data_IF_148329765908
#
_entry.id   IF_148329765908
#
_cell.length_a   1.000
_cell.length_b   1.000
_cell.length_c   1.000
_cell.angle_alpha   90.00
_cell.angle_beta   90.00
_cell.angle_gamma   90.00
#
_symmetry.space_group_name_H-M   'P 1'
#
loop_
_entity.id
_entity.type
_entity.pdbx_description
1 polymer ?
#
# COMPACT_ATOMS: atom_id res chain seq x y z
N UNK A 1 16.60 -10.70 16.18
CA UNK A 1 15.02 -10.61 15.97
C UNK A 1 14.91 -8.88 14.98
N UNK A 2 14.29 -8.73 13.61
CA UNK A 2 14.81 -7.96 13.15
C UNK A 2 12.93 -7.40 12.61
N UNK A 3 12.98 -6.00 12.64
CA UNK A 3 11.59 -5.51 12.30
C UNK A 3 12.12 -5.34 10.79
N UNK A 4 11.09 -4.81 10.07
CA UNK A 4 11.36 -4.80 8.40
C UNK A 4 10.98 -3.31 8.58
N UNK A 5 12.32 -2.59 9.28
CA UNK A 5 12.61 -1.21 8.88
C UNK A 5 14.15 -1.06 8.69
N UNK A 6 14.14 -0.06 7.61
CA UNK A 6 15.34 -0.31 6.81
C UNK A 6 15.62 1.47 6.82
N UNK A 7 16.90 1.78 6.98
CA UNK A 7 17.34 2.88 7.64
C UNK A 7 18.10 4.09 6.37
N UNK A 8 17.69 5.29 6.43
CA UNK A 8 17.72 6.26 5.37
C UNK A 8 19.24 6.41 5.58
N UNK A 9 20.21 6.92 4.17
CA UNK A 9 21.20 6.71 4.23
C UNK A 9 21.80 7.89 3.27
N UNK A 10 20.92 8.86 2.81
CA UNK A 10 20.96 9.98 2.54
C UNK A 10 20.78 11.14 3.43
N UNK A 11 21.16 12.07 3.24
CA UNK A 11 21.39 13.56 3.96
C UNK A 11 19.98 14.22 4.04
N UNK A 12 19.59 14.56 5.18
CA UNK A 12 18.32 15.33 5.96
C UNK A 12 17.89 16.67 5.02
N UNK A 13 18.44 16.65 3.65
CA UNK A 13 17.73 17.91 2.78
C UNK A 13 17.01 17.77 1.71
N UNK A 14 16.43 18.62 1.53
CA UNK A 14 15.66 18.74 -0.16
C UNK A 14 16.27 19.94 -0.82
N UNK A 15 16.82 19.41 -2.00
CA UNK A 15 17.02 20.43 -3.39
C UNK A 15 15.61 20.40 -3.83
N UNK A 16 15.90 21.65 -3.81
CA UNK A 16 14.88 22.40 -5.13
C UNK A 16 15.62 23.01 -6.45
N UNK A 17 15.36 22.38 -7.42
CA UNK A 17 15.66 22.67 -8.76
C UNK A 17 14.60 23.71 -9.90
N UNK A 18 15.11 24.77 -10.41
CA UNK A 18 14.28 25.62 -10.80
C UNK A 18 14.45 25.67 -12.72
N UNK A 19 13.37 25.77 -13.41
CA UNK A 19 13.53 25.81 -14.64
C UNK A 19 12.24 26.62 -15.54
N UNK A 20 13.24 26.79 -16.94
CA UNK A 20 12.41 27.82 -17.10
C UNK A 20 12.60 27.72 -18.53
N UNK A 21 11.43 27.97 -19.86
CA UNK A 21 11.43 27.67 -20.94
C UNK A 21 10.59 28.60 -21.84
N UNK A 22 10.98 29.79 -22.50
CA UNK A 22 10.22 31.00 -22.84
C UNK A 22 9.55 30.39 -24.01
N UNK A 23 9.48 29.22 -24.50
CA UNK A 23 8.64 28.57 -25.28
C UNK A 23 7.51 28.01 -25.45
N UNK A 24 7.51 27.34 -24.29
CA UNK A 24 6.17 26.58 -23.27
C UNK A 24 5.65 27.41 -22.47
N UNK A 25 4.83 27.30 -21.88
CA UNK A 25 3.98 27.54 -20.65
C UNK A 25 4.14 26.90 -19.58
N UNK A 26 4.76 27.26 -18.47
CA UNK A 26 4.87 26.56 -17.49
C UNK A 26 4.30 25.59 -16.91
N UNK A 27 3.11 25.64 -16.81
CA UNK A 27 1.83 24.26 -16.82
C UNK A 27 2.22 23.16 -17.81
N UNK A 28 1.73 23.34 -19.05
CA UNK A 28 2.65 22.35 -20.23
C UNK A 28 3.78 21.86 -19.59
N UNK A 29 5.02 22.67 -19.42
CA UNK A 29 5.74 22.04 -19.20
C UNK A 29 6.53 21.20 -17.95
N UNK A 30 5.50 21.41 -16.70
CA UNK A 30 5.61 21.06 -15.39
C UNK A 30 4.76 19.70 -15.64
N UNK A 31 3.91 19.54 -16.52
CA UNK A 31 2.79 18.39 -16.85
C UNK A 31 3.98 16.84 -17.50
N UNK A 32 4.58 17.83 -18.18
CA UNK A 32 5.04 17.00 -19.59
C UNK A 32 6.54 16.32 -18.57
N UNK A 33 7.05 17.18 -17.74
CA UNK A 33 8.13 16.61 -16.75
C UNK A 33 7.94 15.73 -15.76
N UNK A 34 6.36 16.32 -15.26
CA UNK A 34 5.85 15.23 -13.92
C UNK A 34 5.53 13.86 -14.75
N UNK A 35 4.94 13.80 -15.96
CA UNK A 35 4.87 12.41 -16.38
C UNK A 35 5.47 11.41 -17.15
N UNK A 36 7.26 12.41 -17.52
CA UNK A 36 8.03 11.40 -18.36
C UNK A 36 8.88 11.16 -16.86
N UNK A 37 9.23 11.75 -16.22
CA UNK A 37 10.06 11.31 -14.54
C UNK A 37 9.54 10.95 -13.16
N UNK A 38 8.30 10.82 -13.35
CA UNK A 38 7.17 9.47 -12.14
C UNK A 38 7.29 10.35 -11.08
N UNK A 39 7.77 11.83 -11.16
CA UNK A 39 7.66 13.07 -10.16
C UNK A 39 7.17 14.70 -9.83
N UNK A 40 6.51 14.50 -9.51
CA UNK A 40 5.63 16.33 -9.46
C UNK A 40 7.31 17.21 -9.96
N UNK A 41 6.78 17.99 -10.88
CA UNK A 41 6.85 19.19 -10.77
C UNK A 41 6.03 20.07 -10.55
N UNK A 42 6.16 20.99 -9.93
CA UNK A 42 5.41 22.24 -10.02
C UNK A 42 5.86 23.57 -10.54
N UNK A 43 4.55 24.57 -11.16
CA UNK A 43 4.80 25.16 -11.45
C UNK A 43 4.24 26.58 -11.06
N UNK A 44 4.67 27.71 -11.39
CA UNK A 44 4.69 29.31 -11.06
C UNK A 44 3.94 29.90 -12.57
N UNK A 45 3.95 30.90 -12.67
CA UNK A 45 3.40 31.62 -14.09
C UNK A 45 4.12 31.52 -14.98
N UNK A 46 6.37 31.83 -14.38
CA UNK A 46 7.15 31.55 -15.38
C UNK A 46 8.00 30.73 -15.11
N UNK A 47 7.90 29.92 -13.85
CA UNK A 47 9.63 28.84 -13.17
C UNK A 47 8.17 27.70 -13.19
N UNK A 48 9.11 26.68 -13.06
CA UNK A 48 9.15 25.07 -13.41
C UNK A 48 9.86 24.83 -11.94
N UNK A 49 9.70 24.13 -10.95
CA UNK A 49 10.50 23.20 -10.20
C UNK A 49 10.26 22.33 -9.61
N UNK A 50 11.17 21.46 -9.41
CA UNK A 50 11.18 20.23 -8.47
C UNK A 50 11.79 19.61 -7.20
N UNK A 51 11.08 19.23 -6.20
CA UNK A 51 11.51 18.96 -5.11
C UNK A 51 12.14 17.62 -4.98
N UNK A 52 13.73 17.31 -4.86
CA UNK A 52 14.03 16.15 -4.52
C UNK A 52 14.55 16.10 -3.30
N UNK A 53 14.87 15.00 -2.67
CA UNK A 53 16.15 14.23 -1.56
C UNK A 53 17.45 15.08 -2.39
N UNK A 54 18.50 15.12 -1.55
CA UNK A 54 19.85 15.42 -1.68
C UNK A 54 20.84 13.81 -2.12
N UNK A 55 20.10 13.58 -3.59
CA UNK A 55 20.97 12.32 -4.41
C UNK A 55 20.89 12.49 -5.61
N UNK A 56 21.62 11.68 -6.33
CA UNK A 56 21.83 12.00 -7.45
C UNK A 56 20.46 12.25 -8.04
N UNK A 57 20.28 12.71 -9.12
CA UNK A 57 18.71 12.83 -9.83
C UNK A 57 18.69 13.18 -11.72
N UNK A 58 18.90 12.13 -12.24
CA UNK A 58 18.63 12.11 -13.90
C UNK A 58 17.41 12.91 -14.33
N UNK A 59 17.55 13.94 -14.93
CA UNK A 59 16.04 14.56 -15.62
C UNK A 59 15.92 13.78 -17.08
N UNK A 60 14.92 13.48 -17.21
CA UNK A 60 14.31 12.86 -18.23
C UNK A 60 13.54 13.40 -19.60
N UNK A 61 13.63 14.28 -20.62
CA UNK A 61 14.66 13.85 -21.05
C UNK A 61 15.89 14.65 -21.02
N UNK A 62 16.99 13.86 -21.64
CA UNK A 62 18.19 14.70 -20.86
C UNK A 62 18.12 16.23 -21.47
N UNK A 63 17.44 16.67 -22.81
CA UNK A 63 17.20 18.00 -23.11
C UNK A 63 17.10 18.92 -21.88
N UNK A 64 16.11 18.31 -21.06
CA UNK A 64 15.75 19.19 -19.95
C UNK A 64 16.85 20.19 -19.05
N UNK A 65 17.66 19.79 -19.57
CA UNK A 65 18.97 20.17 -18.86
C UNK A 65 19.31 22.01 -19.69
N UNK A 66 18.70 22.38 -20.37
CA UNK A 66 18.85 23.15 -21.30
C UNK A 66 18.09 24.34 -20.80
N UNK A 67 16.83 23.73 -19.84
CA UNK A 67 16.25 24.77 -19.15
C UNK A 67 16.27 25.22 -17.93
N UNK A 68 17.09 24.09 -17.16
CA UNK A 68 17.81 24.11 -15.98
C UNK A 68 18.17 25.09 -15.49
N UNK A 69 17.93 26.28 -14.63
CA UNK A 69 18.70 27.36 -14.12
C UNK A 69 19.36 27.36 -12.97
N UNK A 70 20.65 28.39 -13.54
CA UNK A 70 21.55 28.13 -11.98
C UNK A 70 20.98 28.54 -11.02
N UNK A 71 20.13 28.22 -10.42
CA UNK A 71 19.57 28.62 -8.98
C UNK A 71 18.90 27.12 -8.19
N UNK A 72 19.69 26.94 -7.39
CA UNK A 72 18.79 25.61 -6.47
C UNK A 72 18.92 26.24 -5.08
N UNK A 73 17.64 26.05 -4.38
CA UNK A 73 17.46 26.14 -2.93
C UNK A 73 18.02 24.67 -2.54
N UNK A 74 18.70 24.57 -1.28
CA UNK A 74 18.78 23.39 0.01
C UNK A 74 18.01 23.58 1.28
N UNK A 75 17.02 22.90 1.97
CA UNK A 75 16.03 23.17 2.87
C UNK A 75 16.50 21.73 3.44
N UNK A 76 17.19 21.75 5.43
CA UNK A 76 17.29 21.28 5.54
C UNK A 76 16.07 20.73 6.48
N UNK A 77 16.19 19.31 7.28
CA UNK A 77 14.83 18.33 7.20
C UNK A 77 14.32 19.46 8.66
N UNK A 78 15.21 19.65 9.63
CA UNK A 78 14.86 20.83 10.94
C UNK A 78 14.30 21.98 10.44
N UNK A 79 14.17 22.75 9.55
CA UNK A 79 13.05 24.07 8.90
C UNK A 79 12.25 23.55 8.49
N UNK A 80 12.35 22.26 7.88
CA UNK A 80 10.66 22.25 6.91
C UNK A 80 10.56 20.27 6.97
N UNK A 81 10.29 19.60 8.11
CA UNK A 81 10.21 18.27 8.18
C UNK A 81 9.14 17.58 7.57
N UNK A 82 8.06 18.43 7.19
CA UNK A 82 6.84 18.23 6.24
C UNK A 82 7.31 18.00 5.03
N UNK A 83 8.14 18.92 4.59
CA UNK A 83 8.78 18.83 3.46
C UNK A 83 9.13 17.92 2.67
N UNK A 84 10.41 17.68 3.55
CA UNK A 84 11.44 16.23 3.59
C UNK A 84 10.53 15.13 3.27
N UNK A 85 9.61 14.88 4.43
CA UNK A 85 9.13 13.58 4.64
C UNK A 85 7.94 13.37 3.13
N UNK A 86 7.45 14.23 2.35
CA UNK A 86 6.49 15.12 1.70
C UNK A 86 7.46 14.32 0.08
N UNK A 87 8.60 15.13 0.17
CA UNK A 87 9.92 14.80 -0.73
C UNK A 87 9.92 13.11 -0.65
N UNK A 88 10.45 12.78 0.16
CA UNK A 88 10.97 11.46 0.34
C UNK A 88 10.16 10.53 -0.04
N UNK A 89 8.40 10.36 0.24
CA UNK A 89 7.64 9.99 -0.24
C UNK A 89 7.36 9.50 -1.81
N UNK A 90 7.52 11.12 -2.05
CA UNK A 90 7.68 11.08 -4.33
C UNK A 90 8.00 10.36 -4.83
N UNK A 91 10.03 10.42 -3.97
CA UNK A 91 11.36 10.15 -4.46
C UNK A 91 10.72 8.70 -4.52
N UNK A 92 10.58 8.01 -3.24
CA UNK A 92 10.67 6.89 -3.27
C UNK A 92 9.38 5.73 -4.59
N UNK A 93 8.02 6.99 -4.37
CA UNK A 93 7.50 6.25 -5.44
C UNK A 93 7.98 6.51 -6.63
N UNK A 94 8.42 7.57 -7.12
CA UNK A 94 8.78 7.04 -8.33
C UNK A 94 9.96 5.82 -8.77
N UNK A 95 11.19 6.00 -7.74
CA UNK A 95 11.87 4.63 -7.88
C UNK A 95 10.78 3.58 -8.05
N UNK A 96 9.78 2.90 -7.56
CA UNK A 96 9.26 2.09 -7.61
C UNK A 96 8.50 2.26 -9.35
N UNK A 97 8.16 3.27 -9.42
CA UNK A 97 7.18 3.43 -11.29
C UNK A 97 8.39 3.29 -12.12
N UNK A 98 9.35 3.49 -11.87
CA UNK A 98 10.52 3.47 -12.77
C UNK A 98 10.75 2.03 -12.77
N UNK A 99 10.79 1.07 -11.83
CA UNK A 99 11.29 0.35 -12.28
C UNK A 99 9.84 -1.32 -12.61
N UNK A 100 8.70 -0.55 -12.69
CA UNK A 100 7.22 -0.98 -13.23
C UNK A 100 6.34 -1.34 -12.21
N UNK A 101 6.19 -0.84 -11.11
CA UNK A 101 5.59 -1.00 -10.64
C UNK A 101 4.41 -0.34 -10.53
N UNK A 102 2.89 -0.59 -10.05
CA UNK A 102 1.80 0.14 -10.12
C UNK A 102 1.38 0.74 -8.86
N UNK A 103 1.56 2.23 -8.35
CA UNK A 103 0.91 2.81 -7.47
C UNK A 103 -0.41 2.77 -7.15
N UNK A 104 -0.66 2.36 -5.07
CA UNK A 104 -1.75 2.02 -4.88
C UNK A 104 -1.95 3.49 -3.91
N UNK A 105 -3.05 4.05 -3.22
CA UNK A 105 -3.33 4.57 -2.05
C UNK A 105 -2.75 4.40 -0.54
N UNK A 106 -2.27 4.66 -0.01
CA UNK A 106 -1.12 4.46 1.33
C UNK A 106 -0.34 4.21 1.17
N UNK A 107 0.87 4.37 -0.09
CA UNK A 107 1.83 3.70 -0.51
C UNK A 107 2.08 2.47 -0.56
N UNK A 108 1.15 1.47 -1.37
CA UNK A 108 1.68 0.44 -1.43
C UNK A 108 1.85 0.13 -2.79
N UNK A 109 2.97 -0.29 -3.59
CA UNK A 109 3.11 -0.50 -4.84
C UNK A 109 2.81 -2.09 -5.09
N UNK A 110 2.68 -2.20 -6.11
CA UNK A 110 2.14 -3.58 -6.64
C UNK A 110 3.00 -3.92 -7.55
N UNK A 111 3.69 -4.83 -7.66
CA UNK A 111 4.75 -5.15 -8.68
C UNK A 111 3.85 -5.66 -10.04
N UNK A 112 4.08 -5.98 -10.92
CA UNK A 112 3.61 -5.85 -12.34
C UNK A 112 4.31 -7.50 -12.54
N UNK A 113 5.85 -7.79 -12.36
CA UNK A 113 6.51 -8.83 -12.83
C UNK A 113 6.27 -9.94 -11.91
N UNK A 114 6.37 -9.73 -10.43
CA UNK A 114 6.03 -10.33 -9.58
C UNK A 114 4.69 -10.64 -9.14
N UNK A 115 4.11 -11.79 -10.18
CA UNK A 115 2.28 -12.47 -9.93
C UNK A 115 2.26 -13.84 -10.27
N UNK A 116 1.20 -14.57 -9.89
CA UNK A 116 1.21 -15.74 -10.40
C UNK A 116 -0.32 -15.94 -10.68
N UNK A 117 -0.90 -16.41 -11.50
CA UNK A 117 -2.35 -16.93 -11.49
C UNK A 117 -2.84 -18.05 -10.17
N UNK A 118 -4.24 -17.33 -9.69
CA UNK A 118 -4.73 -18.60 -8.79
C UNK A 118 -4.97 -19.89 -9.21
N UNK A 119 -4.76 -20.81 -8.36
CA UNK A 119 -5.25 -22.01 -8.65
C UNK A 119 -6.85 -21.99 -8.91
N UNK A 120 -7.31 -21.74 -7.98
CA UNK A 120 -8.93 -21.64 -7.46
C UNK A 120 -9.68 -20.59 -8.51
N UNK A 121 -8.70 -19.92 -9.23
CA UNK A 121 -9.61 -19.13 -10.20
C UNK A 121 -8.69 -18.25 -10.59
N UNK A 122 -8.43 -18.63 -12.60
CA UNK A 122 -6.92 -18.41 -13.19
C UNK A 122 -7.15 -17.17 -13.94
N UNK A 123 -8.75 -16.69 -13.88
CA UNK A 123 -8.91 -15.02 -14.16
C UNK A 123 -8.47 -13.99 -13.15
N UNK A 124 -8.06 -14.16 -11.96
CA UNK A 124 -7.21 -13.93 -10.56
C UNK A 124 -5.49 -13.92 -10.73
N UNK A 125 -4.90 -13.01 -10.79
CA UNK A 125 -3.66 -12.71 -10.02
C UNK A 125 -3.15 -12.84 -9.05
N UNK A 126 -2.75 -13.13 -8.40
CA UNK A 126 -2.13 -12.71 -7.22
C UNK A 126 -0.39 -11.86 -7.08
N UNK A 127 -0.74 -10.66 -6.72
CA UNK A 127 0.63 -9.82 -7.07
C UNK A 127 1.34 -9.59 -6.04
N UNK A 128 2.68 -9.57 -5.93
CA UNK A 128 3.73 -9.53 -4.73
C UNK A 128 3.41 -7.34 -4.47
N UNK A 129 3.13 -7.28 -3.44
CA UNK A 129 2.67 -6.07 -3.07
C UNK A 129 3.92 -5.40 -2.01
N UNK A 130 4.34 -4.18 -2.07
CA UNK A 130 4.89 -3.41 -0.74
C UNK A 130 4.29 -2.75 -0.05
N UNK A 131 3.78 -2.37 1.43
CA UNK A 131 3.21 -1.03 1.57
C UNK A 131 4.85 -0.42 2.65
N UNK A 132 4.49 0.64 2.49
CA UNK A 132 6.25 1.58 2.78
C UNK A 132 5.10 2.82 3.31
N UNK A 133 6.15 2.72 4.90
CA UNK A 133 6.04 3.71 5.41
C UNK A 133 7.05 4.31 6.39
N UNK A 134 7.30 5.62 6.47
CA UNK A 134 8.23 6.38 7.31
C UNK A 134 8.24 6.73 8.50
N UNK A 135 9.18 6.23 9.12
CA UNK A 135 9.39 6.88 10.57
C UNK A 135 10.21 7.14 10.74
N UNK A 136 10.32 8.00 12.16
CA UNK A 136 11.14 8.76 12.82
C UNK A 136 12.00 8.02 13.80
N UNK A 137 12.72 7.25 14.66
CA UNK A 137 13.31 6.29 15.55
C UNK A 137 14.48 7.36 15.89
N UNK A 138 14.33 7.95 17.24
CA UNK A 138 15.63 8.14 17.78
C UNK A 138 17.06 9.19 17.02
N UNK A 139 15.51 10.31 16.38
CA UNK A 139 16.67 11.11 15.22
C UNK A 139 16.72 10.69 13.94
N UNK A 140 16.54 9.47 13.94
CA UNK A 140 17.40 8.80 12.59
C UNK A 140 15.98 8.52 11.22
N UNK A 141 15.48 8.85 10.70
CA UNK A 141 14.39 8.07 9.64
C UNK A 141 14.66 7.05 9.18
N UNK A 142 13.52 6.01 9.14
CA UNK A 142 13.67 4.46 8.47
C UNK A 142 11.84 4.45 7.79
N UNK A 143 12.35 3.53 6.78
CA UNK A 143 11.43 3.11 6.13
C UNK A 143 10.64 1.72 6.56
N UNK A 144 10.08 1.23 6.56
CA UNK A 144 9.08 0.14 6.75
C UNK A 144 8.58 -0.44 5.85
N UNK A 145 8.91 -1.31 5.26
CA UNK A 145 8.45 -2.17 4.01
C UNK A 145 7.77 -3.59 4.49
N UNK A 146 6.60 -3.49 3.91
CA UNK A 146 5.62 -4.19 4.90
C UNK A 146 5.50 -5.06 3.68
N UNK A 147 5.98 -6.51 2.88
CA UNK A 147 5.10 -7.43 1.98
C UNK A 147 3.67 -7.82 2.39
N UNK A 148 2.91 -7.68 0.85
CA UNK A 148 1.57 -8.80 0.79
C UNK A 148 1.29 -8.71 -0.49
N UNK A 149 0.20 -9.11 -0.64
CA UNK A 149 -0.58 -9.44 -1.70
C UNK A 149 -1.57 -8.94 -2.30
N UNK A 150 -1.57 -8.00 -3.48
CA UNK A 150 -3.05 -7.11 -4.17
C UNK A 150 -3.28 -8.34 -5.28
N UNK A 151 -4.66 -8.68 -4.80
CA UNK A 151 -5.43 -9.73 -6.48
C UNK A 151 -6.26 -8.35 -7.19
N UNK A 152 -5.93 -8.57 -8.27
CA UNK A 152 -6.50 -8.16 -9.55
C UNK A 152 -7.07 -9.11 -10.54
N UNK A 153 -7.62 -8.67 -11.36
CA UNK A 153 -8.01 -9.33 -12.70
C UNK A 153 -6.73 -9.73 -13.25
N UNK A 154 -6.41 -10.88 -14.16
CA UNK A 154 -5.18 -11.09 -15.23
C UNK A 154 -5.77 -9.86 -15.82
N UNK A 155 -6.86 -9.72 -16.98
CA UNK A 155 -6.92 -8.91 -17.88
C UNK A 155 -7.47 -7.73 -17.41
N UNK A 156 -7.40 -6.18 -18.04
CA UNK A 156 -7.92 -5.03 -18.09
C UNK A 156 -9.74 -5.50 -18.01
N UNK A 157 -9.98 -4.57 -17.73
CA UNK A 157 -11.49 -4.72 -16.91
C UNK A 157 -12.73 -5.06 -18.05
N UNK A 158 -12.09 -4.49 -19.27
CA UNK A 158 -13.40 -4.67 -20.02
C UNK A 158 -13.16 -6.22 -20.64
N UNK A 159 -11.94 -6.77 -20.56
CA UNK A 159 -11.68 -8.14 -21.04
C UNK A 159 -11.73 -9.47 -20.11
N UNK A 160 -12.12 -8.76 -18.81
CA UNK A 160 -11.85 -9.87 -17.86
C UNK A 160 -13.61 -10.36 -17.76
N UNK A 161 -13.02 -11.92 -17.61
CA UNK A 161 -14.07 -12.62 -17.44
C UNK A 161 -14.88 -12.52 -15.82
N UNK A 162 -14.25 -11.77 -15.02
CA UNK A 162 -14.45 -12.16 -13.40
C UNK A 162 -14.50 -10.08 -13.23
N UNK A 163 -15.78 -10.21 -12.88
CA UNK A 163 -16.16 -8.73 -12.16
C UNK A 163 -16.10 -8.06 -10.38
N UNK A 164 -15.48 -7.26 -10.32
CA UNK A 164 -15.89 -6.67 -8.99
C UNK A 164 -16.31 -5.28 -8.87
N UNK A 165 -16.98 -5.03 -7.98
CA UNK A 165 -17.55 -3.90 -7.59
C UNK A 165 -16.43 -2.43 -8.26
N UNK A 166 -15.23 -2.97 -7.37
CA UNK A 166 -14.25 -1.68 -7.69
C UNK A 166 -13.22 -1.92 -8.85
N UNK A 167 -12.52 -1.07 -9.48
CA UNK A 167 -11.32 -1.23 -10.44
C UNK A 167 -10.46 -0.39 -9.63
N UNK A 168 -9.21 -0.75 -9.89
CA UNK A 168 -7.92 0.15 -9.78
C UNK A 168 -7.20 0.95 -11.56
N UNK A 169 -7.37 1.97 -11.62
CA UNK A 169 -6.13 2.61 -12.46
C UNK A 169 -5.02 2.42 -11.84
N UNK A 170 -4.52 1.53 -12.83
CA UNK A 170 -3.19 1.23 -12.80
C UNK A 170 -2.15 2.73 -12.58
N UNK A 171 -2.41 3.76 -13.59
CA UNK A 171 -1.44 4.61 -13.88
C UNK A 171 -1.65 5.27 -12.54
N UNK A 172 -2.95 6.21 -12.15
CA UNK A 172 -3.07 6.85 -11.47
C UNK A 172 -3.17 5.93 -9.91
N UNK A 173 -3.45 5.32 -9.50
CA UNK A 173 -3.52 3.95 -8.27
C UNK A 173 -5.07 4.62 -7.59
N UNK A 174 -5.69 5.59 -8.23
CA UNK A 174 -6.98 5.35 -8.02
C UNK A 174 -7.95 3.95 -7.77
N UNK A 175 -8.76 4.10 -7.03
CA UNK A 175 -10.01 2.83 -7.09
C UNK A 175 -11.31 3.48 -7.17
N UNK A 176 -11.86 2.76 -8.65
CA UNK A 176 -13.41 3.95 -8.39
C UNK A 176 -14.24 2.29 -8.78
N UNK A 177 -15.76 2.91 -8.18
CA UNK A 177 -16.53 2.27 -8.32
C UNK A 177 -16.87 2.00 -9.78
N UNK A 178 -16.89 0.37 -9.85
CA UNK A 178 -17.40 -0.09 -11.26
C UNK A 178 -18.99 -0.07 -11.83
N UNK A 179 -19.63 0.37 -12.53
CA UNK A 179 -20.87 0.84 -13.26
C UNK A 179 -21.06 -0.14 -14.11
N UNK A 180 -20.75 0.32 -15.38
CA UNK A 180 -20.75 -0.87 -16.50
C UNK A 180 -19.44 -0.80 -17.78
N UNK A 181 -20.03 -1.87 -18.65
CA UNK A 181 -18.72 -1.87 -19.42
C UNK A 181 -19.72 -2.86 -20.56
N UNK A 182 -20.28 -1.99 -21.26
CA UNK A 182 -20.84 -1.70 -22.51
C UNK A 182 -20.27 -1.03 -24.02
N UNK A 183 -20.59 -1.12 -25.19
CA UNK A 183 -20.09 -0.92 -26.13
C UNK A 183 -18.53 -0.64 -25.92
N UNK A 184 -17.58 -1.45 -25.54
CA UNK A 184 -16.18 -1.51 -25.53
C UNK A 184 -15.72 -0.44 -24.51
N UNK A 185 -16.61 0.68 -23.78
CA UNK A 185 -16.67 1.86 -23.14
C UNK A 185 -16.79 1.21 -21.26
N UNK A 186 -15.85 1.56 -20.32
CA UNK A 186 -15.87 1.36 -19.15
C UNK A 186 -16.62 2.57 -18.48
N UNK A 187 -17.48 2.55 -17.71
CA UNK A 187 -18.31 3.80 -16.98
C UNK A 187 -18.21 3.48 -15.28
N UNK A 188 -17.75 4.37 -14.73
CA UNK A 188 -17.07 4.75 -13.54
C UNK A 188 -17.78 5.76 -12.46
N UNK A 189 -18.02 5.24 -11.29
CA UNK A 189 -18.57 6.80 -10.19
C UNK A 189 -17.18 7.20 -9.77
N UNK A 190 -17.32 8.85 -10.13
CA UNK A 190 -16.39 9.83 -9.88
C UNK A 190 -17.11 11.38 -8.83
N UNK A 191 -17.00 11.24 -8.17
CA UNK A 191 -17.71 12.25 -7.09
C UNK A 191 -19.39 12.37 -6.75
N UNK A 192 -19.99 11.08 -7.13
CA UNK A 192 -21.30 10.72 -7.31
C UNK A 192 -21.73 10.82 -8.93
N UNK A 193 -21.19 11.45 -10.07
CA UNK A 193 -21.37 11.60 -11.04
C UNK A 193 -20.96 9.83 -12.02
N UNK A 194 -21.55 9.56 -13.16
CA UNK A 194 -20.86 8.58 -14.12
C UNK A 194 -20.34 9.11 -15.21
N UNK A 195 -18.88 8.56 -15.13
CA UNK A 195 -17.95 9.30 -16.61
C UNK A 195 -17.62 8.05 -16.72
N UNK A 196 -17.70 7.96 -18.18
CA UNK A 196 -16.81 7.28 -19.68
C UNK A 196 -15.48 7.51 -19.56
N UNK A 197 -14.56 6.68 -19.10
CA UNK A 197 -13.48 6.41 -19.38
C UNK A 197 -13.10 6.62 -21.09
N UNK A 198 -11.21 7.36 -20.90
CA UNK A 198 -11.23 7.70 -22.18
C UNK A 198 -10.13 6.01 -22.40
N UNK A 199 -9.28 5.73 -21.27
CA UNK A 199 -8.64 4.64 -21.62
C UNK A 199 -8.63 3.20 -20.99
N UNK A 200 -9.11 2.05 -21.84
CA UNK A 200 -10.11 0.86 -20.62
C UNK A 200 -8.55 0.09 -20.22
N UNK A 201 -7.74 0.30 -21.23
CA UNK A 201 -6.65 -0.54 -20.26
C UNK A 201 -5.83 -0.25 -19.46
N UNK A 202 -6.02 0.10 -18.68
CA UNK A 202 -5.15 0.82 -17.82
C UNK A 202 -6.30 0.72 -16.10
N UNK A 203 -7.58 0.16 -16.12
CA UNK A 203 -8.48 -0.65 -15.80
C UNK A 203 -8.47 -1.60 -15.35
N UNK A 204 -8.05 -2.46 -13.84
CA UNK A 204 -8.45 -3.71 -13.74
C UNK A 204 -9.13 -3.75 -12.58
N UNK A 205 -10.10 -4.87 -12.41
CA UNK A 205 -10.66 -5.18 -10.80
C UNK A 205 -9.87 -5.56 -10.15
N UNK A 206 -9.98 -5.06 -8.53
CA UNK A 206 -9.45 -5.28 -7.35
C UNK A 206 -10.39 -5.84 -6.16
N UNK A 207 -9.97 -6.89 -5.96
CA UNK A 207 -10.87 -7.65 -5.14
C UNK A 207 -10.32 -7.76 -3.73
N UNK A 208 -11.44 -7.47 -2.85
CA UNK A 208 -11.26 -8.14 -1.29
C UNK A 208 -11.48 -9.02 -0.66
N UNK A 209 -10.70 -9.22 0.42
CA UNK A 209 -10.79 -10.33 1.04
C UNK A 209 -12.52 -11.07 1.37
N UNK A 210 -13.49 -9.91 1.13
CA UNK A 210 -15.06 -10.50 1.08
C UNK A 210 -15.38 -10.97 -0.41
N UNK A 211 -14.55 -10.49 -1.17
CA UNK A 211 -14.96 -11.37 -2.75
C UNK A 211 -14.04 -12.38 -3.07
N UNK A 212 -13.25 -12.47 -2.03
CA UNK A 212 -12.70 -14.05 -1.79
C UNK A 212 -13.63 -14.61 -1.42
N UNK A 213 -14.23 -14.73 -0.49
CA UNK A 213 -14.97 -15.44 -0.66
C UNK A 213 -16.32 -15.87 -1.14
N UNK A 214 -16.99 -15.23 -1.81
CA UNK A 214 -17.55 -15.16 -2.71
C UNK A 214 -17.68 -15.90 -3.99
N UNK A 215 -16.00 -15.49 -4.70
CA UNK A 215 -15.61 -15.87 -5.79
C UNK A 215 -14.70 -16.86 -5.29
N UNK A 216 -14.76 -18.20 -3.96
CA UNK A 216 -14.42 -19.14 -3.80
C UNK A 216 -13.02 -19.36 -3.57
N UNK A 217 -12.13 -18.12 -3.79
CA UNK A 217 -10.31 -18.43 -3.36
C UNK A 217 -10.06 -18.26 -1.88
N UNK A 218 -10.64 -17.99 -1.19
CA UNK A 218 -10.63 -17.56 0.10
C UNK A 218 -9.98 -18.51 0.89
N UNK A 219 -9.91 -19.38 0.14
CA UNK A 219 -9.35 -21.04 1.00
C UNK A 219 -7.92 -20.78 0.70
N UNK A 220 -7.60 -20.62 -0.42
CA UNK A 220 -6.06 -20.57 -0.96
C UNK A 220 -5.49 -19.12 -0.44
N UNK A 221 -5.80 -18.04 -0.12
CA UNK A 221 -4.81 -17.40 0.82
C UNK A 221 -4.29 -17.76 1.86
N UNK A 222 -4.49 -18.77 3.08
CA UNK A 222 -3.52 -18.90 4.13
C UNK A 222 -2.00 -19.81 3.23
N UNK A 223 -2.49 -20.33 2.58
CA UNK A 223 -1.15 -20.85 1.64
C UNK A 223 -0.80 -20.01 1.14
N UNK A 224 -0.85 -18.86 0.23
CA UNK A 224 -0.51 -18.00 -0.48
C UNK A 224 0.44 -16.73 0.78
N UNK A 225 -0.25 -16.54 1.82
CA UNK A 225 0.31 -15.83 2.62
C UNK A 225 1.58 -16.30 3.18
N UNK A 226 1.41 -17.57 3.53
CA UNK A 226 2.57 -18.64 4.23
C UNK A 226 4.00 -18.12 3.26
N UNK A 227 3.65 -18.00 2.40
CA UNK A 227 4.78 -17.56 1.33
C UNK A 227 5.67 -16.10 1.39
N UNK A 228 4.99 -15.47 2.43
CA UNK A 228 5.36 -14.21 2.72
C UNK A 228 6.74 -14.35 3.28
N UNK A 229 7.70 -15.24 3.82
CA UNK A 229 8.42 -15.44 4.13
C UNK A 229 9.94 -15.07 3.07
N UNK A 230 9.53 -16.01 1.94
CA UNK A 230 10.14 -16.32 1.35
C UNK A 230 10.15 -14.64 0.00
N UNK A 231 9.53 -14.28 0.22
CA UNK A 231 9.36 -12.21 -0.15
C UNK A 231 10.33 -11.89 0.82
N UNK A 232 9.88 -12.06 1.87
CA UNK A 232 11.29 -11.40 2.61
C UNK A 232 12.48 -11.50 2.46
N UNK A 233 12.69 -12.82 2.66
CA UNK A 233 14.10 -13.16 1.78
C UNK A 233 14.71 -12.52 0.77
N UNK A 234 13.67 -12.13 -0.13
CA UNK A 234 14.28 -12.22 -1.88
C UNK A 234 14.09 -10.44 -1.67
N UNK A 235 13.66 -9.86 -0.92
CA UNK A 235 13.55 -8.17 -0.89
C UNK A 235 14.80 -7.45 -1.02
N UNK A 236 15.38 -7.97 -0.25
CA UNK A 236 16.89 -6.84 -0.87
C UNK A 236 17.17 -6.83 -2.21
N UNK A 237 16.86 -8.20 -2.91
CA UNK A 237 17.31 -8.65 -4.20
C UNK A 237 16.18 -7.56 -5.07
N UNK A 238 14.89 -7.64 -5.03
CA UNK A 238 14.19 -7.24 -5.40
C UNK A 238 13.76 -5.54 -5.76
N UNK A 239 14.36 -5.68 -4.43
CA UNK A 239 14.23 -3.87 -4.05
C UNK A 239 15.67 -3.24 -3.93
N UNK A 240 16.36 -3.81 -4.54
CA UNK A 240 17.79 -3.21 -5.01
C UNK A 240 18.07 -1.58 -5.38
N UNK A 241 16.74 -1.56 -6.16
CA UNK A 241 17.05 0.02 -6.92
C UNK A 241 16.51 1.06 -5.77
N UNK A 242 16.18 0.91 -4.25
CA UNK A 242 16.26 1.46 -3.31
C UNK A 242 16.99 1.62 -2.66
N UNK A 243 18.22 0.75 -3.17
CA UNK A 243 19.51 1.21 -2.55
C UNK A 243 20.68 2.66 -2.87
N UNK A 244 19.64 3.32 -3.27
CA UNK A 244 20.54 4.57 -3.46
C UNK A 244 19.79 5.71 -2.72
N UNK A 245 18.76 5.38 -1.45
CA UNK A 245 18.28 5.88 -0.45
C UNK A 245 18.45 5.45 0.91
N UNK A 246 18.17 4.22 0.86
CA UNK A 246 17.89 3.35 2.23
C UNK A 246 19.14 1.99 2.13
N UNK A 247 19.07 2.00 3.34
CA UNK A 247 20.25 -0.03 3.56
C UNK A 247 18.91 -0.70 3.49
N UNK A 248 18.42 -1.62 2.21
CA UNK A 248 17.58 -2.37 2.21
C UNK A 248 18.47 -3.71 2.33
N UNK A 249 19.48 -3.68 2.56
CA UNK A 249 19.83 -4.90 2.99
C UNK A 249 20.41 -5.24 4.31
N UNK A 250 20.32 -4.34 5.60
CA UNK A 250 20.60 -4.48 6.63
C UNK A 250 19.28 -3.79 7.15
N UNK A 251 18.41 -4.94 7.63
CA UNK A 251 17.21 -4.86 8.34
C UNK A 251 17.14 -4.25 9.82
N UNK A 252 16.69 -3.43 10.97
CA UNK A 252 16.65 -2.95 11.79
C UNK A 252 17.08 -4.06 12.93
N UNK A 253 17.76 -4.55 13.62
CA UNK A 253 18.14 -5.41 14.63
C UNK A 253 17.53 -4.98 15.95
N UNK A 254 16.55 -5.63 16.40
CA UNK A 254 16.30 -5.44 18.33
C UNK A 254 17.48 -6.26 18.90
N UNK A 255 17.38 -4.99 19.91
CA UNK A 255 18.34 -5.51 20.57
C UNK A 255 17.58 -6.85 22.09
N UNK A 256 17.74 -8.09 22.28
CA UNK A 256 16.79 -8.39 23.31
C UNK A 256 16.80 -8.16 24.58
N UNK A 257 17.40 -7.13 25.06
CA UNK A 257 17.25 -6.16 26.16
C UNK A 257 15.79 -5.17 26.10
N UNK A 258 15.17 -4.78 24.27
CA UNK A 258 14.42 -3.96 24.29
C UNK A 258 13.24 -4.86 24.19
N UNK A 259 13.32 -5.93 23.38
CA UNK A 259 12.05 -7.15 23.60
C UNK A 259 11.49 -7.53 24.56
N UNK A 260 10.37 -6.64 25.43
CA UNK A 260 9.63 -7.02 26.85
C UNK A 260 8.23 -7.66 25.97
N UNK A 261 8.55 -9.01 26.97
CA UNK A 261 7.27 -9.82 26.64
C UNK A 261 6.28 -9.87 28.05
N UNK A 262 5.38 -9.27 27.74
CA UNK A 262 4.69 -9.47 29.21
C UNK A 262 3.83 -10.10 29.03
N UNK A 263 3.86 -10.32 30.59
CA UNK A 263 3.26 -12.27 31.17
C UNK A 263 2.01 -11.71 31.37
N UNK A 264 0.64 -12.41 31.01
CA UNK A 264 -0.47 -12.10 31.27
C UNK A 264 -1.17 -12.98 31.72
N UNK A 265 -1.30 -12.99 33.48
CA UNK A 265 -1.72 -13.90 34.22
C UNK A 265 -3.43 -13.56 34.27
N UNK A 266 -3.95 -14.67 34.40
CA UNK A 266 -6.00 -14.33 34.80
C UNK A 266 -5.98 -15.02 36.52
N UNK A 267 -6.26 -14.10 37.04
CA UNK A 267 -6.89 -14.15 38.55
C UNK A 267 -8.19 -14.96 38.33
N UNK A 268 -8.26 -16.02 38.94
CA UNK A 268 -10.14 -16.75 38.76
C UNK A 268 -10.40 -17.04 40.53
N UNK A 269 -11.47 -17.53 40.81
CA UNK A 269 -11.92 -17.74 42.16
C UNK A 269 -11.16 -18.79 42.86
N UNK A 270 -10.48 -19.68 42.24
CA UNK A 270 -9.80 -20.61 42.86
C UNK A 270 -8.67 -21.22 42.14
N UNK A 271 -8.02 -19.73 41.99
CA UNK A 271 -6.77 -20.41 40.89
C UNK A 271 -6.34 -18.78 40.12
N UNK A 272 -4.94 -19.13 39.72
CA UNK A 272 -4.03 -18.58 39.07
C UNK A 272 -3.78 -18.87 37.49
N UNK A 273 -4.37 -18.55 36.45
CA UNK A 273 -3.66 -19.38 34.94
C UNK A 273 -2.99 -18.19 33.32
N UNK A 274 -2.26 -18.48 33.10
CA UNK A 274 -2.03 -18.05 31.85
C UNK A 274 -2.68 -17.89 30.71
N UNK A 275 -3.90 -19.04 30.83
CA UNK A 275 -4.88 -19.44 29.92
C UNK A 275 -6.06 -19.03 30.35
N UNK A 276 -6.69 -17.93 29.75
CA UNK A 276 -8.25 -17.97 29.54
C UNK A 276 -9.31 -19.03 29.81
N UNK A 277 -8.96 -19.50 28.87
CA UNK A 277 -10.08 -21.67 29.07
C UNK A 277 -10.20 -21.86 30.31
N UNK A 278 -9.21 -21.36 31.32
CA UNK A 278 -9.00 -22.13 33.00
C UNK A 278 -10.26 -21.89 33.69
N UNK A 279 -10.56 -20.79 32.96
CA UNK A 279 -12.30 -20.07 33.76
C UNK A 279 -13.24 -21.49 34.36
N UNK A 280 -12.72 -22.42 33.44
CA UNK A 280 -14.19 -23.64 33.51
C UNK A 280 -13.47 -23.84 34.77
N UNK A 281 -12.06 -24.33 35.00
CA UNK A 281 -11.22 -25.09 36.28
C UNK A 281 -11.24 -24.60 37.35
N UNK A 282 -11.26 -22.86 37.22
CA UNK A 282 -11.12 -22.38 38.75
C UNK A 282 -11.92 -21.08 39.14
N UNK A 283 -13.22 -21.35 37.97
CA UNK A 283 -14.32 -20.40 38.24
C UNK A 283 -14.54 -19.19 37.95
N UNK A 284 -15.28 -18.36 37.68
CA UNK A 284 -15.88 -16.90 37.44
C UNK A 284 -14.99 -16.45 39.17
N UNK A 285 -14.21 -15.40 39.04
CA UNK A 285 -13.43 -14.95 40.24
C UNK A 285 -15.09 -14.36 41.11
N UNK A 286 -15.41 -13.64 40.43
CA UNK A 286 -16.65 -13.51 40.86
C UNK A 286 -17.83 -13.68 40.11
N UNK A 287 -18.65 -14.81 40.88
CA UNK A 287 -19.60 -15.35 39.81
C UNK A 287 -21.36 -14.89 40.00
N UNK A 288 -21.59 -14.66 39.21
CA UNK A 288 -23.28 -13.62 39.17
C UNK A 288 -23.91 -14.83 39.90
N UNK A 289 -24.95 -14.16 40.90
CA UNK A 289 -25.95 -15.18 41.92
C UNK A 289 -27.08 -15.83 41.32
N UNK A 290 -27.13 -15.22 40.34
CA UNK A 290 -28.54 -16.54 39.22
C UNK A 290 -28.06 -15.84 37.93
N UNK A 291 -28.44 -17.07 36.91
CA UNK A 291 -28.29 -16.86 35.04
C UNK A 291 -30.00 -17.21 34.93
N UNK A 292 -30.49 -15.68 34.64
CA UNK A 292 -32.19 -15.87 34.16
C UNK A 292 -31.69 -16.00 32.03
N UNK A 293 -32.18 -16.67 31.84
CA UNK A 293 -32.29 -16.81 30.29
C UNK A 293 -33.67 -17.02 29.72
N UNK A 294 -34.22 -16.33 28.86
CA UNK A 294 -35.44 -16.35 27.97
C UNK A 294 -34.92 -16.28 26.41
N UNK A 295 -36.15 -16.84 25.73
CA UNK A 295 -35.03 -17.50 24.16
C UNK A 295 -36.34 -16.52 23.40
N UNK A 296 -36.04 -16.33 22.62
CA UNK A 296 -36.52 -14.92 21.63
C UNK A 296 -36.51 -15.66 20.33
N UNK A 297 -37.36 -15.94 19.98
CA UNK A 297 -37.54 -16.24 18.37
C UNK A 297 -37.61 -15.52 17.23
N UNK A 298 -37.46 -15.61 16.22
CA UNK A 298 -37.47 -14.93 14.99
C UNK A 298 -38.76 -14.96 14.58
N UNK A 299 -39.36 -15.98 14.54
CA UNK A 299 -40.98 -16.54 14.22
C UNK A 299 -41.32 -17.71 15.07
N UNK A 300 -42.57 -17.89 14.53
CA UNK A 300 -43.41 -18.83 14.81
C UNK A 300 -42.98 -20.17 14.65
N UNK A 301 -42.21 -20.20 12.97
CA UNK A 301 -41.83 -21.30 12.26
C UNK A 301 -40.68 -21.60 13.33
N UNK A 302 -39.66 -20.73 13.15
CA UNK A 302 -38.54 -21.21 14.46
C UNK A 302 -39.15 -22.20 15.40
N UNK A 303 -39.66 -21.73 15.96
CA UNK A 303 -40.29 -22.44 16.83
C UNK A 303 -40.48 -23.98 16.84
N UNK A 304 -41.62 -23.56 15.58
CA UNK A 304 -41.64 -25.30 15.36
C UNK A 304 -40.68 -25.76 14.99
N UNK A 305 -39.60 -25.89 14.18
CA UNK A 305 -38.57 -26.40 13.94
C UNK A 305 -37.88 -27.02 14.67
N UNK A 306 -37.82 -25.76 16.05
CA UNK A 306 -36.95 -26.60 17.38
C UNK A 306 -37.22 -27.36 18.41
N UNK A 307 -39.13 -27.68 18.57
CA UNK A 307 -39.58 -28.62 19.16
C UNK A 307 -39.57 -29.92 18.01
N UNK A 308 -39.37 -30.29 16.68
CA UNK A 308 -39.56 -31.19 16.03
C UNK A 308 -38.39 -32.14 15.70
N UNK A 309 -37.14 -31.87 16.46
CA UNK A 309 -35.97 -32.67 16.60
C UNK A 309 -35.82 -33.02 18.05
#
# INVERSE_FOLDING_TARGET
MFLNLYRLKIPYKVKRLYFSNSSTPAEILSKNLTRVNNIRFYNSSKLVWVEIPDVDFSIKPYQAKNYLLDKFEVIDESQDPILFVKTLYNYVKKQFIDEGYYFKRRSIFISNEDKFCLNTNKDINAHVSYKIKLYKLNGKYYFSILPRFTFLSKDPALYSRIKSAYLLNIKTGKTFLYVSGEDEKIKIKVDDEIVTVKNNDIYYFNFSSTEAKELGFSKELPQIYKNLNMIYSNMEKKLSFLNNVMEVDIPYKILQKDIKKPKITYIFKNGISENKKDIFKFSFYKPPKKLNIAFLFSSKKQVKSCILC
#
